data_IF_871059773612
#
_entry.id   IF_871059773612
#
_cell.length_a   1.000
_cell.length_b   1.000
_cell.length_c   1.000
_cell.angle_alpha   90.00
_cell.angle_beta   90.00
_cell.angle_gamma   90.00
#
_symmetry.space_group_name_H-M   'P 1'
#
loop_
_entity.id
_entity.type
_entity.pdbx_description
1 polymer ?
#
# COMPACT_ATOMS: atom_id res chain seq x y z
N UNK A 1 -24.92 -13.65 0.19
CA UNK A 1 -23.84 -14.40 0.36
C UNK A 1 -23.05 -13.47 1.50
N UNK A 2 -23.40 -14.24 3.00
CA UNK A 2 -22.78 -14.02 3.78
C UNK A 2 -21.01 -13.55 4.03
N UNK A 3 -20.67 -12.85 4.37
CA UNK A 3 -19.44 -12.22 4.79
C UNK A 3 -18.74 -13.00 5.39
N UNK A 4 -18.00 -13.23 4.62
CA UNK A 4 -16.28 -14.47 5.38
C UNK A 4 -15.94 -13.55 6.94
N UNK A 5 -15.57 -14.21 8.03
CA UNK A 5 -15.48 -13.41 9.17
C UNK A 5 -13.45 -13.48 8.59
N UNK A 6 -13.22 -12.11 9.13
CA UNK A 6 -11.15 -12.50 8.88
C UNK A 6 -10.82 -12.54 10.29
N UNK A 7 -9.52 -12.83 10.62
CA UNK A 7 -8.91 -12.38 11.67
C UNK A 7 -9.10 -10.80 11.93
N UNK A 8 -8.68 -10.33 13.08
CA UNK A 8 -9.06 -9.06 13.52
C UNK A 8 -7.82 -8.69 14.03
N UNK A 9 -6.24 -9.42 13.45
CA UNK A 9 -4.87 -8.65 13.54
C UNK A 9 -4.74 -8.60 12.49
N UNK A 10 -4.28 -7.02 12.23
CA UNK A 10 -4.42 -6.18 11.14
C UNK A 10 -3.10 -6.49 10.22
N UNK A 11 -2.53 -7.71 10.71
CA UNK A 11 -1.48 -7.90 9.95
C UNK A 11 -1.47 -9.79 8.96
N UNK A 12 -2.80 -10.17 9.81
CA UNK A 12 -2.80 -11.55 9.29
C UNK A 12 -4.35 -11.33 8.23
N UNK A 13 -5.16 -11.21 8.66
CA UNK A 13 -6.40 -11.02 8.26
C UNK A 13 -6.54 -12.05 7.23
N UNK A 14 -6.27 -13.42 7.78
CA UNK A 14 -6.68 -14.26 7.09
C UNK A 14 -8.07 -14.65 7.14
N UNK A 15 -9.19 -15.38 6.28
CA UNK A 15 -10.09 -15.75 6.20
C UNK A 15 -10.38 -16.76 7.87
N UNK A 16 -11.49 -17.17 8.18
CA UNK A 16 -11.98 -17.97 9.15
C UNK A 16 -12.55 -19.18 8.52
N UNK A 17 -12.45 -20.27 8.75
CA UNK A 17 -13.47 -21.36 8.24
C UNK A 17 -13.91 -21.75 9.21
N UNK A 18 -13.00 -23.08 10.09
CA UNK A 18 -14.01 -24.14 10.82
C UNK A 18 -13.90 -23.43 12.23
N UNK A 19 -12.86 -22.63 12.85
CA UNK A 19 -12.35 -22.49 14.29
C UNK A 19 -11.45 -21.21 14.50
N UNK A 20 -12.13 -20.39 15.51
CA UNK A 20 -11.45 -18.88 15.66
C UNK A 20 -11.98 -18.68 17.19
N UNK A 21 -10.70 -17.82 17.70
CA UNK A 21 -11.20 -17.34 19.21
C UNK A 21 -11.96 -16.01 19.16
N UNK A 22 -13.12 -16.24 19.81
CA UNK A 22 -14.35 -15.12 19.67
C UNK A 22 -14.14 -14.53 21.25
N UNK A 23 -14.09 -13.12 21.24
CA UNK A 23 -14.29 -12.61 22.14
C UNK A 23 -15.38 -11.87 22.49
N UNK A 24 -15.60 -11.33 24.10
CA UNK A 24 -16.91 -10.75 24.45
C UNK A 24 -17.28 -9.00 23.91
N UNK A 25 -15.76 -9.07 23.59
CA UNK A 25 -15.91 -7.20 22.49
C UNK A 25 -15.90 -7.17 21.50
N UNK A 26 -16.39 -8.37 20.79
CA UNK A 26 -17.02 -8.88 19.53
C UNK A 26 -15.63 -8.90 18.60
N UNK A 27 -14.41 -8.74 18.82
CA UNK A 27 -13.32 -9.47 18.11
C UNK A 27 -13.06 -10.74 17.87
N UNK A 28 -12.95 -11.11 16.66
CA UNK A 28 -12.66 -12.13 16.36
C UNK A 28 -10.61 -12.81 15.91
N UNK A 29 -10.29 -13.84 15.90
CA UNK A 29 -9.22 -13.98 15.85
C UNK A 29 -8.66 -15.43 15.31
N UNK A 30 -7.69 -15.63 14.27
CA UNK A 30 -7.34 -17.43 14.12
C UNK A 30 -6.89 -17.72 14.92
N UNK A 31 -6.59 -19.09 15.24
CA UNK A 31 -5.99 -19.75 16.63
C UNK A 31 -3.96 -19.44 16.91
N UNK A 32 -3.57 -19.44 15.20
CA UNK A 32 -2.15 -19.00 15.42
C UNK A 32 -2.02 -17.59 16.13
N UNK A 33 -2.90 -16.53 15.99
CA UNK A 33 -3.00 -14.99 16.13
C UNK A 33 -3.38 -14.89 17.61
N UNK A 34 -4.44 -15.60 18.02
CA UNK A 34 -4.36 -16.19 19.02
C UNK A 34 -3.26 -16.91 20.21
N UNK A 35 -2.63 -16.95 19.89
CA UNK A 35 -1.97 -18.21 20.25
C UNK A 35 -0.35 -17.22 20.55
N UNK A 36 -0.05 -16.55 19.83
CA UNK A 36 0.98 -15.94 19.27
C UNK A 36 0.94 -14.16 20.56
N UNK A 37 -0.53 -13.83 20.37
CA UNK A 37 -0.74 -12.45 20.81
C UNK A 37 -1.08 -12.26 21.95
N UNK A 38 -1.36 -13.83 22.93
CA UNK A 38 -1.22 -14.22 24.27
C UNK A 38 -3.15 -14.33 24.88
N UNK A 39 -3.70 -14.43 23.94
CA UNK A 39 -5.62 -14.44 23.98
C UNK A 39 -5.99 -16.00 24.54
N UNK A 40 -5.12 -16.93 23.88
CA UNK A 40 -5.59 -18.38 24.09
C UNK A 40 -4.70 -18.95 25.61
N UNK A 41 -3.06 -18.50 25.77
CA UNK A 41 -2.70 -18.57 26.90
C UNK A 41 -1.92 -17.14 27.67
N UNK A 42 -2.67 -16.65 28.75
CA UNK A 42 -2.06 -15.76 28.99
C UNK A 42 -1.15 -15.86 29.39
N UNK A 43 0.01 -15.07 29.15
CA UNK A 43 1.51 -14.64 29.96
C UNK A 43 1.16 -14.02 31.39
N UNK A 44 -0.03 -13.10 31.59
CA UNK A 44 -0.20 -12.29 32.63
C UNK A 44 -1.53 -12.57 33.21
N UNK A 45 -2.18 -12.39 34.31
CA UNK A 45 -3.36 -12.87 34.91
C UNK A 45 -4.93 -12.62 34.24
N UNK A 46 -4.42 -11.47 33.20
CA UNK A 46 -5.39 -10.64 32.75
C UNK A 46 -4.91 -10.69 31.14
N UNK A 47 -6.04 -11.15 30.15
CA UNK A 47 -5.76 -11.50 28.63
C UNK A 47 -6.36 -9.62 28.14
N UNK A 48 -5.95 -9.18 27.30
CA UNK A 48 -6.18 -7.86 26.70
C UNK A 48 -6.44 -8.31 25.17
N UNK A 49 -7.57 -7.60 24.95
CA UNK A 49 -8.22 -7.95 23.55
C UNK A 49 -6.81 -7.26 22.33
N UNK A 50 -6.18 -8.07 21.67
CA UNK A 50 -4.99 -7.50 20.45
C UNK A 50 -5.74 -6.28 19.42
N UNK A 51 -7.23 -6.07 19.68
CA UNK A 51 -7.59 -5.17 18.54
C UNK A 51 -8.58 -4.11 18.98
N UNK A 52 -8.86 -3.76 20.60
CA UNK A 52 -8.68 -2.89 21.30
C UNK A 52 -8.92 -2.67 22.55
N UNK A 53 -7.32 -3.68 23.20
CA UNK A 53 -6.95 -3.10 24.04
C UNK A 53 -7.73 -3.54 25.34
N UNK A 54 -9.54 -3.66 25.19
CA UNK A 54 -10.03 -4.83 26.34
C UNK A 54 -9.56 -5.25 27.09
N UNK A 55 -9.80 -5.32 28.70
CA UNK A 55 -9.32 -6.13 29.30
C UNK A 55 -10.38 -7.46 29.28
N UNK A 56 -9.59 -8.36 29.39
CA UNK A 56 -10.36 -9.75 29.32
C UNK A 56 -10.30 -10.64 30.55
N UNK A 57 -11.11 -10.03 31.27
CA UNK A 57 -11.05 -10.82 32.92
C UNK A 57 -11.36 -11.95 33.21
N UNK A 58 -12.46 -12.18 32.47
CA UNK A 58 -13.23 -13.57 32.78
C UNK A 58 -13.43 -14.44 31.67
N UNK A 59 -13.22 -16.27 32.56
CA UNK A 59 -13.06 -17.09 31.19
C UNK A 59 -13.92 -17.10 30.37
N UNK A 60 -14.85 -16.33 29.88
CA UNK A 60 -15.31 -16.96 28.71
C UNK A 60 -15.44 -15.79 27.95
N UNK A 61 -14.55 -14.46 28.11
CA UNK A 61 -14.06 -13.18 27.78
C UNK A 61 -13.28 -13.61 26.32
N UNK A 62 -13.03 -14.86 25.89
CA UNK A 62 -12.07 -15.45 24.83
C UNK A 62 -12.31 -16.56 24.82
N UNK A 63 -13.33 -17.30 23.90
CA UNK A 63 -13.36 -18.86 23.72
C UNK A 63 -12.88 -19.26 22.29
N UNK A 64 -12.63 -20.11 22.11
CA UNK A 64 -12.70 -21.15 21.11
C UNK A 64 -14.02 -21.49 20.77
N UNK A 65 -14.71 -20.69 19.44
CA UNK A 65 -15.68 -21.41 18.62
C UNK A 65 -15.56 -21.56 17.31
N UNK A 66 -16.72 -22.85 16.87
CA UNK A 66 -16.70 -23.74 15.96
C UNK A 66 -18.07 -22.82 15.29
N UNK A 67 -16.90 -22.47 14.10
CA UNK A 67 -17.69 -21.27 13.41
C UNK A 67 -19.00 -22.15 12.11
N UNK A 68 -18.67 -23.21 11.91
CA UNK A 68 -19.54 -24.13 11.15
C UNK A 68 -19.81 -25.35 11.99
N UNK A 69 -20.97 -25.33 13.20
CA UNK A 69 -20.95 -26.84 13.96
C UNK A 69 -21.92 -27.17 13.40
N UNK A 70 -22.09 -28.44 13.77
CA UNK A 70 -23.27 -29.61 13.05
C UNK A 70 -24.69 -29.41 13.42
N UNK A 71 -25.82 -29.78 12.75
CA UNK A 71 -26.84 -29.49 13.39
C UNK A 71 -27.32 -30.54 14.45
N UNK A 72 -26.87 -31.27 15.26
CA UNK A 72 -27.03 -31.90 16.23
C UNK A 72 -26.51 -31.07 17.54
N UNK A 73 -25.44 -30.58 17.23
CA UNK A 73 -24.58 -29.75 17.79
C UNK A 73 -25.20 -28.19 18.15
N UNK A 74 -25.87 -28.04 17.58
CA UNK A 74 -27.05 -26.69 17.09
C UNK A 74 -27.91 -27.12 18.02
N UNK A 75 -28.41 -28.11 18.00
CA UNK A 75 -30.13 -28.51 18.63
C UNK A 75 -29.60 -28.86 20.08
N UNK A 76 -28.35 -29.67 20.55
CA UNK A 76 -28.10 -29.92 22.05
C UNK A 76 -27.79 -28.92 22.61
N UNK A 77 -27.18 -27.77 22.00
CA UNK A 77 -26.67 -26.13 22.78
C UNK A 77 -27.53 -25.61 23.08
N UNK A 78 -28.57 -25.58 22.20
CA UNK A 78 -29.94 -24.95 22.30
C UNK A 78 -31.68 -24.96 23.20
N UNK A 79 -31.12 -26.34 23.17
CA UNK A 79 -32.32 -27.39 23.77
C UNK A 79 -32.16 -27.21 25.45
N UNK A 80 -32.98 -27.05 26.09
CA UNK A 80 -33.38 -26.83 27.48
C UNK A 80 -33.35 -25.42 28.10
N UNK A 81 -33.07 -24.47 26.87
CA UNK A 81 -32.66 -23.20 27.19
C UNK A 81 -33.95 -21.97 26.82
N UNK A 82 -34.39 -20.87 28.13
CA UNK A 82 -35.48 -20.00 28.20
C UNK A 82 -35.91 -20.23 26.20
N UNK A 83 -37.04 -19.71 25.90
CA UNK A 83 -37.03 -18.43 24.58
C UNK A 83 -36.59 -16.93 24.85
N UNK A 84 -36.62 -16.99 26.12
CA UNK A 84 -36.10 -15.31 26.01
C UNK A 84 -34.55 -15.46 26.27
N UNK A 85 -33.50 -16.39 27.04
CA UNK A 85 -32.11 -16.76 26.75
C UNK A 85 -31.83 -17.05 24.91
N UNK A 86 -32.46 -17.59 24.49
CA UNK A 86 -32.45 -18.11 23.11
C UNK A 86 -32.26 -16.67 22.08
N UNK A 87 -33.07 -15.72 22.57
CA UNK A 87 -33.31 -14.52 21.67
C UNK A 87 -32.29 -13.73 22.05
N UNK A 88 -31.85 -13.59 23.23
CA UNK A 88 -30.81 -12.86 23.77
C UNK A 88 -29.77 -13.24 22.91
N UNK A 89 -29.16 -14.81 22.66
CA UNK A 89 -28.27 -15.40 22.15
C UNK A 89 -28.21 -14.97 20.81
N UNK A 90 -29.34 -14.74 19.82
CA UNK A 90 -29.53 -14.52 18.33
C UNK A 90 -28.98 -12.77 18.39
N UNK A 91 -29.82 -12.15 19.54
CA UNK A 91 -28.94 -10.54 19.52
C UNK A 91 -27.73 -10.38 19.14
N UNK A 92 -27.34 -10.68 20.45
CA UNK A 92 -25.86 -11.15 20.70
C UNK A 92 -24.85 -11.36 19.40
N UNK A 93 -25.54 -12.51 18.63
CA UNK A 93 -24.43 -12.85 17.65
C UNK A 93 -24.81 -12.33 16.42
N UNK A 94 -26.09 -11.83 15.80
CA UNK A 94 -26.34 -10.88 15.40
C UNK A 94 -25.88 -9.16 15.45
N UNK A 95 -25.27 -8.62 16.57
CA UNK A 95 -24.78 -7.39 16.72
C UNK A 95 -22.92 -7.94 16.35
N UNK A 96 -22.69 -9.23 16.80
CA UNK A 96 -20.98 -9.02 16.39
C UNK A 96 -21.39 -9.39 14.92
N UNK A 97 -22.09 -10.16 14.02
CA UNK A 97 -22.01 -9.67 12.77
C UNK A 97 -22.04 -8.69 12.29
N UNK A 98 -23.02 -7.71 13.09
CA UNK A 98 -22.71 -6.40 12.33
C UNK A 98 -21.65 -5.86 12.39
N UNK A 99 -21.40 -5.75 14.00
CA UNK A 99 -19.86 -5.06 14.11
C UNK A 99 -18.36 -5.44 13.09
N UNK A 100 -18.61 -6.63 12.73
CA UNK A 100 -17.73 -7.25 11.73
C UNK A 100 -17.66 -6.98 10.42
N UNK A 101 -18.83 -6.75 9.84
CA UNK A 101 -19.51 -6.02 8.85
C UNK A 101 -18.90 -4.75 8.37
N UNK A 102 -19.29 -4.22 9.92
CA UNK A 102 -19.17 -2.65 9.37
C UNK A 102 -17.38 -2.54 9.82
N UNK A 103 -16.62 -3.18 10.59
CA UNK A 103 -15.32 -3.25 10.35
C UNK A 103 -14.57 -3.64 9.27
N UNK A 104 -15.18 -4.77 8.60
CA UNK A 104 -14.49 -4.72 7.19
C UNK A 104 -14.66 -3.32 6.33
N UNK A 105 -15.65 -3.43 6.33
CA UNK A 105 -16.55 -1.71 5.58
C UNK A 105 -15.57 -0.76 5.39
N UNK A 106 -14.99 -0.39 6.92
CA UNK A 106 -14.05 0.81 7.42
C UNK A 106 -12.77 -0.05 6.70
N UNK A 107 -12.03 -0.66 6.80
CA UNK A 107 -11.16 -1.67 6.41
C UNK A 107 -10.91 -1.82 5.02
N UNK A 108 -11.84 -1.68 4.14
CA UNK A 108 -11.92 -1.86 2.73
C UNK A 108 -11.45 0.06 1.97
N UNK A 109 -12.67 0.66 2.82
CA UNK A 109 -12.60 1.54 2.55
C UNK A 109 -11.47 2.15 2.95
N UNK A 110 -10.30 2.53 3.81
CA UNK A 110 -8.68 3.18 4.13
C UNK A 110 -8.10 2.42 3.03
N UNK A 111 -7.74 0.96 2.77
CA UNK A 111 -7.22 0.63 1.85
C UNK A 111 -7.31 1.22 0.14
N UNK A 112 -8.68 1.34 -0.32
CA UNK A 112 -8.90 1.98 -0.92
C UNK A 112 -8.39 3.35 -1.41
N UNK A 113 -8.82 4.08 -0.28
CA UNK A 113 -8.22 5.57 -0.04
C UNK A 113 -6.34 5.56 -0.28
N UNK A 114 -5.98 4.67 0.72
CA UNK A 114 -4.23 4.19 0.66
C UNK A 114 -3.88 4.02 -0.63
N UNK A 115 -4.80 3.42 -1.76
CA UNK A 115 -4.22 2.82 -3.16
C UNK A 115 -4.31 4.15 -3.66
N UNK A 116 -5.61 4.99 -3.55
CA UNK A 116 -5.71 5.76 -4.21
C UNK A 116 -4.62 7.24 -4.44
N UNK A 117 -4.39 7.04 -2.95
CA UNK A 117 -3.43 8.81 -2.82
C UNK A 117 -2.06 7.93 -3.18
N UNK A 118 -1.82 6.88 -3.39
CA UNK A 118 -0.52 6.20 -3.48
C UNK A 118 -0.42 6.04 -5.31
N UNK A 119 -1.19 5.54 -6.03
CA UNK A 119 -1.65 6.19 -7.34
C UNK A 119 -1.23 7.56 -7.88
N UNK A 120 -1.99 8.39 -7.02
CA UNK A 120 -1.94 10.01 -7.73
C UNK A 120 -0.43 10.63 -7.19
N UNK A 121 0.32 10.24 -6.13
CA UNK A 121 1.77 10.54 -5.72
C UNK A 121 2.72 9.82 -6.83
N UNK A 122 2.29 8.80 -7.74
CA UNK A 122 3.23 8.35 -8.37
C UNK A 122 2.96 8.47 -10.01
N UNK A 123 1.63 9.09 -10.14
CA UNK A 123 1.31 10.07 -11.21
C UNK A 123 2.10 11.54 -10.69
N UNK A 124 1.84 11.96 -10.07
CA UNK A 124 2.55 13.20 -9.57
C UNK A 124 4.03 13.09 -9.92
N UNK A 125 4.50 12.15 -9.72
CA UNK A 125 6.06 11.87 -10.17
C UNK A 125 6.62 11.63 -11.45
N UNK A 126 5.67 10.94 -11.41
CA UNK A 126 5.89 10.52 -13.38
C UNK A 126 5.70 11.75 -14.19
N UNK A 127 4.81 12.83 -14.18
CA UNK A 127 4.41 14.18 -14.63
C UNK A 127 5.40 15.05 -14.51
N UNK A 128 5.83 14.95 -13.04
CA UNK A 128 7.44 15.63 -13.29
C UNK A 128 8.40 15.30 -13.72
N UNK A 129 9.12 14.40 -13.79
CA UNK A 129 10.11 13.33 -14.72
C UNK A 129 10.23 13.56 -16.01
N UNK A 130 8.86 13.71 -16.35
CA UNK A 130 8.47 13.74 -18.05
C UNK A 130 8.62 15.69 -18.03
N UNK A 131 7.81 16.53 -17.50
CA UNK A 131 8.43 17.92 -17.49
C UNK A 131 9.62 18.17 -17.25
N UNK A 132 10.86 17.74 -16.20
CA UNK A 132 12.26 17.86 -15.98
C UNK A 132 12.95 17.28 -17.52
N UNK A 133 12.99 16.20 -17.62
CA UNK A 133 13.60 15.42 -19.04
C UNK A 133 13.22 16.49 -20.52
N UNK A 134 12.29 16.62 -20.48
CA UNK A 134 11.28 17.79 -21.60
C UNK A 134 12.45 19.09 -21.28
N UNK A 135 12.10 19.63 -20.25
CA UNK A 135 13.36 20.98 -20.02
C UNK A 135 14.89 20.55 -20.32
N UNK A 136 15.34 19.23 -19.97
CA UNK A 136 16.87 19.08 -20.28
C UNK A 136 16.96 18.92 -21.73
N UNK A 137 15.83 18.51 -22.17
CA UNK A 137 16.10 18.02 -23.97
C UNK A 137 16.00 19.12 -24.49
N UNK A 138 15.41 20.58 -24.30
CA UNK A 138 15.03 21.71 -24.89
C UNK A 138 16.79 22.29 -24.34
N UNK A 139 16.96 22.29 -22.97
CA UNK A 139 18.25 22.84 -23.20
C UNK A 139 19.30 22.46 -23.75
N UNK A 140 19.75 20.90 -23.74
CA UNK A 140 20.27 20.51 -24.77
C UNK A 140 20.37 20.84 -26.30
N UNK A 141 19.11 20.87 -26.93
CA UNK A 141 18.97 21.41 -28.30
C UNK A 141 19.65 22.49 -28.48
N UNK A 142 19.20 23.39 -27.52
CA UNK A 142 19.46 25.08 -27.53
C UNK A 142 20.56 25.01 -27.61
N UNK A 143 21.20 24.51 -26.59
CA UNK A 143 23.47 24.09 -26.67
C UNK A 143 23.88 23.54 -27.83
N UNK A 144 23.43 22.75 -28.24
CA UNK A 144 23.56 21.89 -30.12
C UNK A 144 23.76 23.35 -30.82
N UNK A 145 22.28 23.99 -31.52
CA UNK A 145 22.39 25.02 -31.91
C UNK A 145 23.48 25.95 -31.72
N UNK A 146 23.71 26.58 -30.77
CA UNK A 146 24.68 27.69 -30.20
C UNK A 146 25.76 27.00 -30.46
N UNK A 147 26.08 25.76 -30.35
CA UNK A 147 27.37 24.96 -30.95
C UNK A 147 27.79 25.28 -32.21
N UNK A 148 26.43 24.51 -32.83
CA UNK A 148 26.44 24.57 -34.57
C UNK A 148 26.92 25.91 -35.55
N UNK A 149 26.11 27.28 -34.57
CA UNK A 149 26.19 28.40 -35.31
C UNK A 149 28.15 28.96 -34.85
N UNK A 150 28.53 28.19 -33.79
CA UNK A 150 29.52 28.97 -33.50
C UNK A 150 31.11 27.97 -34.38
N UNK A 151 30.51 26.18 -34.53
CA UNK A 151 31.18 25.91 -35.52
C UNK A 151 31.44 26.61 -36.95
N UNK A 152 30.14 26.92 -37.77
CA UNK A 152 29.94 27.61 -38.51
C UNK A 152 30.89 28.96 -38.75
N UNK A 153 30.80 29.84 -37.38
CA UNK A 153 31.68 30.82 -37.45
C UNK A 153 33.50 30.53 -37.89
N UNK A 154 33.75 29.86 -36.71
CA UNK A 154 35.02 29.53 -36.67
C UNK A 154 35.32 28.91 -38.21
N UNK A 155 34.61 27.74 -39.15
CA UNK A 155 34.91 27.14 -39.95
C UNK A 155 35.12 28.47 -41.21
N UNK A 156 34.35 29.67 -41.03
CA UNK A 156 34.30 30.76 -42.20
C UNK A 156 35.31 31.75 -42.09
N UNK A 157 36.18 32.15 -40.57
CA UNK A 157 37.10 32.23 -40.09
C UNK A 157 38.29 31.70 -40.73
N UNK A 158 38.36 30.46 -40.39
CA UNK A 158 39.63 29.33 -40.67
C UNK A 158 39.87 29.81 -42.32
N UNK A 159 38.08 29.81 -43.02
CA UNK A 159 39.18 29.89 -44.70
C UNK A 159 39.05 31.17 -45.04
N UNK A 160 38.97 32.31 -44.02
CA UNK A 160 39.59 33.52 -44.76
C UNK A 160 40.91 34.03 -44.06
N UNK A 161 41.08 32.97 -42.91
CA UNK A 161 42.72 32.99 -42.84
C UNK A 161 43.83 32.22 -43.62
N UNK A 162 43.29 30.94 -44.23
CA UNK A 162 43.97 30.46 -45.11
C UNK A 162 43.97 31.23 -46.23
N UNK A 163 42.85 31.50 -46.56
CA UNK A 163 43.13 32.69 -48.29
C UNK A 163 44.17 33.84 -47.94
N UNK A 164 43.86 34.14 -46.97
CA UNK A 164 45.43 35.56 -46.32
C UNK A 164 46.45 35.32 -46.34
N UNK A 165 46.78 33.67 -45.68
CA UNK A 165 47.84 33.14 -45.69
C UNK A 165 48.61 32.65 -47.56
N UNK A 166 47.24 32.16 -48.01
CA UNK A 166 47.97 31.96 -49.29
C UNK A 166 48.46 32.93 -50.02
N UNK A 167 47.33 33.95 -49.85
CA UNK A 167 48.06 35.31 -50.85
C UNK A 167 48.71 36.09 -50.30
N UNK A 168 49.23 36.04 -49.24
CA UNK A 168 50.76 36.42 -48.48
C UNK A 168 51.78 35.25 -49.06
N UNK A 169 51.70 34.65 -49.21
CA UNK A 169 52.94 33.30 -49.32
C UNK A 169 53.08 33.61 -51.01
N UNK A 170 52.01 33.86 -51.87
CA UNK A 170 52.28 34.48 -53.28
C UNK A 170 52.99 35.83 -53.20
N UNK A 171 52.55 36.64 -52.63
CA UNK A 171 53.56 38.27 -52.63
C UNK A 171 54.50 37.96 -52.19
N UNK A 172 55.11 37.43 -51.23
CA UNK A 172 56.42 37.12 -50.89
C UNK A 172 57.70 35.81 -51.43
N UNK A 173 56.46 35.34 -52.47
CA UNK A 173 57.26 34.99 -53.95
C UNK A 173 57.86 35.71 -54.66
N UNK A 174 56.38 36.55 -55.26
CA UNK A 174 56.86 37.33 -56.30
C UNK A 174 57.73 38.53 -55.66
N UNK A 175 57.84 39.08 -54.03
CA UNK A 175 58.97 40.33 -53.75
C UNK A 175 60.34 39.50 -53.63
N UNK A 176 60.78 38.23 -53.46
CA UNK A 176 61.79 37.41 -53.58
C UNK A 176 62.50 36.94 -55.06
N UNK A 177 61.54 37.27 -56.63
CA UNK A 177 62.07 37.39 -57.25
C UNK A 177 62.31 38.78 -58.47
N UNK A 178 62.75 39.50 -57.28
CA UNK A 178 63.41 41.11 -57.32
C UNK A 178 64.26 41.27 -57.17
#
# INVERSE_FOLDING_TARGET
>A
MEQALRCNHLKCRTQLEDSAVVTTCSHIFCIPCSDSLGLSTPTSRTRICPACEAPLSNPDDAVISQLNPSEDYKTSVLSGLSPNTILECAGRALNFYSYQTNQEIMYQEYLARSLTDKYQLLSDQMDNIIKDANSQIRSMNNRLDALQEEKRKLEEKNERLAEAYRNKGKKQQEALRL
#
